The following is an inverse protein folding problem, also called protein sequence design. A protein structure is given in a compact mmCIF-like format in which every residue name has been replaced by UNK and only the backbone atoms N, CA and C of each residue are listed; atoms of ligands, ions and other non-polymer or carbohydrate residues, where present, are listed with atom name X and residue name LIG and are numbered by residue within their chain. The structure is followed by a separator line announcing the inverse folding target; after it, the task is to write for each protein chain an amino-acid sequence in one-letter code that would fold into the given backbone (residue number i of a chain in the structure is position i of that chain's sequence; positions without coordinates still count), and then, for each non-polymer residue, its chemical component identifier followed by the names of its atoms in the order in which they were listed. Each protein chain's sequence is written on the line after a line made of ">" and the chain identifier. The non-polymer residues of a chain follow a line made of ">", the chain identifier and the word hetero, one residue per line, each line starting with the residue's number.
data_IF_170215411405
#
_entry.id   IF_170215411405
#
_cell.length_a   1.000
_cell.length_b   1.000
_cell.length_c   1.000
_cell.angle_alpha   90.00
_cell.angle_beta   90.00
_cell.angle_gamma   90.00
#
_symmetry.space_group_name_H-M   'P 1'
#
loop_
_entity.id
_entity.type
_entity.pdbx_description
1 polymer ?
#
# COMPACT_ATOMS: atom_id res chain seq x y z
N UNK A 1 5.93 35.06 13.23
CA UNK A 1 6.65 33.59 13.29
C UNK A 1 5.90 33.07 11.89
N UNK A 2 6.49 33.10 10.66
CA UNK A 2 5.96 31.95 9.56
C UNK A 2 6.13 30.46 10.03
N UNK A 3 4.49 29.98 10.15
CA UNK A 3 4.63 28.40 10.20
C UNK A 3 4.82 28.13 9.03
N UNK A 4 6.00 27.48 9.53
CA UNK A 4 6.72 26.82 8.46
C UNK A 4 6.13 25.54 8.80
N UNK A 5 5.25 24.90 8.06
CA UNK A 5 4.71 23.82 7.57
C UNK A 5 3.19 23.61 6.93
N UNK A 6 3.34 24.74 6.10
CA UNK A 6 1.78 24.25 4.81
C UNK A 6 3.37 23.68 3.60
N UNK A 7 3.07 22.37 3.67
CA UNK A 7 3.68 21.11 3.12
C UNK A 7 2.30 21.82 2.12
N UNK A 8 3.55 22.25 0.31
CA UNK A 8 2.73 22.69 -0.64
C UNK A 8 1.90 21.34 -1.06
N UNK A 9 0.94 21.08 -1.04
CA UNK A 9 0.68 19.89 -1.26
C UNK A 9 -0.16 20.43 -2.58
N UNK A 10 0.38 20.57 -3.50
CA UNK A 10 0.35 20.66 -5.24
C UNK A 10 -0.49 19.85 -5.42
N UNK A 11 -1.91 19.90 -5.60
CA UNK A 11 -2.78 19.15 -5.87
C UNK A 11 -3.39 19.32 -7.55
N UNK A 12 -3.66 18.50 -8.35
CA UNK A 12 -4.38 18.11 -9.29
C UNK A 12 -5.62 17.53 -9.78
N UNK A 13 -6.85 18.64 -10.20
CA UNK A 13 -7.95 18.15 -9.91
C UNK A 13 -8.60 18.84 -11.58
N UNK A 14 -9.89 18.30 -11.69
CA UNK A 14 -11.16 18.90 -12.93
C UNK A 14 -11.43 18.95 -11.94
N UNK A 15 -12.24 20.58 -12.46
CA UNK A 15 -13.42 21.36 -11.64
C UNK A 15 -13.65 22.13 -13.00
N UNK A 16 -15.53 22.36 -13.13
CA UNK A 16 -16.22 23.03 -14.43
C UNK A 16 -15.36 22.93 -15.61
N UNK A 17 -15.33 21.75 -15.83
CA UNK A 17 -14.34 21.84 -17.15
C UNK A 17 -12.95 22.16 -17.38
N UNK A 18 -12.50 22.96 -16.08
CA UNK A 18 -10.89 23.22 -16.02
C UNK A 18 -10.41 21.89 -15.46
N UNK A 19 -9.11 22.04 -15.82
CA UNK A 19 -8.10 21.14 -15.11
C UNK A 19 -7.04 21.96 -14.50
N UNK A 20 -6.50 21.85 -13.39
CA UNK A 20 -5.96 22.40 -12.56
C UNK A 20 -4.76 21.54 -12.43
N UNK A 21 -3.07 21.51 -12.57
CA UNK A 21 -2.18 21.35 -12.42
C UNK A 21 -1.09 21.44 -11.37
N UNK A 22 -1.06 20.99 -9.96
CA UNK A 22 -0.22 21.19 -9.41
C UNK A 22 -0.55 22.73 -8.90
N UNK A 23 -1.65 22.94 -8.49
CA UNK A 23 -2.19 24.06 -7.37
C UNK A 23 -2.13 24.19 -6.20
N UNK A 24 -2.05 25.18 -5.43
CA UNK A 24 -1.83 25.14 -4.14
C UNK A 24 -3.49 25.08 -3.85
N UNK A 25 -3.77 24.50 -2.21
CA UNK A 25 -5.38 24.68 -1.60
C UNK A 25 -5.69 26.27 -2.04
N UNK A 26 -4.87 27.50 -1.62
CA UNK A 26 -5.27 28.70 -1.77
C UNK A 26 -5.64 29.00 -2.96
N UNK A 27 -4.70 28.54 -4.39
CA UNK A 27 -5.11 29.30 -5.53
C UNK A 27 -6.46 28.67 -6.08
N UNK A 28 -6.99 26.98 -5.29
CA UNK A 28 -7.66 26.21 -6.28
C UNK A 28 -8.47 27.29 -5.23
N UNK A 29 -8.80 27.76 -4.27
CA UNK A 29 -10.18 28.88 -3.86
C UNK A 29 -10.14 29.93 -4.40
N UNK A 30 -9.20 30.67 -4.73
CA UNK A 30 -9.60 31.75 -5.20
C UNK A 30 -9.79 31.70 -6.81
N UNK A 31 -9.58 30.33 -7.01
CA UNK A 31 -9.83 30.48 -8.81
C UNK A 31 -11.47 29.72 -8.61
N UNK A 32 -11.96 29.59 -7.83
CA UNK A 32 -13.31 29.19 -7.36
C UNK A 32 -13.63 28.04 -7.35
N UNK A 33 -12.53 26.83 -7.02
CA UNK A 33 -13.07 25.47 -6.60
C UNK A 33 -13.80 25.11 -5.12
N UNK A 34 -14.35 24.99 -5.19
CA UNK A 34 -15.31 24.55 -4.09
C UNK A 34 -14.50 23.40 -3.08
N UNK A 35 -14.62 23.88 -1.66
CA UNK A 35 -13.81 23.28 -0.77
C UNK A 35 -13.69 21.82 -0.29
N UNK A 36 -15.14 21.11 -0.91
CA UNK A 36 -15.63 19.82 -0.90
C UNK A 36 -14.71 19.20 -2.13
N UNK A 37 -14.58 19.47 -3.34
CA UNK A 37 -13.50 19.06 -4.69
C UNK A 37 -12.21 19.56 -3.82
N UNK A 38 -11.55 20.24 -3.03
CA UNK A 38 -10.17 20.49 -2.74
C UNK A 38 -10.04 19.09 -1.76
N UNK A 39 -10.92 19.27 -0.86
CA UNK A 39 -10.90 18.27 0.21
C UNK A 39 -10.75 16.91 -0.77
N UNK A 40 -11.65 16.21 -1.39
CA UNK A 40 -11.63 15.02 -2.15
C UNK A 40 -10.19 14.91 -3.15
N UNK A 41 -9.60 16.22 -3.71
CA UNK A 41 -8.57 15.90 -3.89
C UNK A 41 -7.45 15.70 -3.38
N UNK A 42 -7.39 16.23 -1.96
CA UNK A 42 -6.40 15.98 -1.06
C UNK A 42 -6.57 14.69 -0.33
N UNK A 43 -7.46 13.89 -0.07
CA UNK A 43 -7.77 12.44 0.02
C UNK A 43 -7.09 11.33 -1.18
N UNK A 44 -7.46 11.99 -2.17
CA UNK A 44 -6.90 11.10 -3.62
C UNK A 44 -5.45 11.35 -3.30
N UNK A 45 -4.81 12.40 -3.12
CA UNK A 45 -3.05 12.41 -3.12
C UNK A 45 -2.79 11.78 -1.97
N UNK A 46 -3.58 11.90 -1.21
CA UNK A 46 -3.32 10.95 -0.03
C UNK A 46 -2.89 9.78 0.07
N UNK A 47 -3.88 9.10 -0.47
CA UNK A 47 -4.18 7.66 -0.88
C UNK A 47 -3.07 7.21 -1.42
N UNK A 48 -2.52 8.03 -2.91
CA UNK A 48 -1.95 7.81 -3.86
C UNK A 48 -0.44 7.39 -2.95
N UNK A 49 0.11 8.57 -2.00
CA UNK A 49 1.32 8.90 -1.40
C UNK A 49 1.17 7.02 -0.21
N UNK A 50 0.18 6.84 0.56
CA UNK A 50 0.08 5.80 0.88
C UNK A 50 -0.05 4.59 0.49
N UNK A 51 -0.13 4.11 -0.91
CA UNK A 51 -0.42 3.65 -1.69
C UNK A 51 1.36 2.61 -2.10
N UNK A 52 2.12 4.14 -2.49
CA UNK A 52 3.28 3.75 -3.02
C UNK A 52 4.01 3.42 -1.55
N UNK A 53 3.83 4.22 -0.27
CA UNK A 53 4.37 3.27 1.00
C UNK A 53 4.07 2.23 0.80
N UNK A 54 2.82 1.74 0.95
CA UNK A 54 2.59 0.19 1.59
C UNK A 54 3.37 -0.94 0.38
N UNK A 55 3.57 0.12 -0.91
CA UNK A 55 3.99 -1.35 -2.21
C UNK A 55 5.75 -1.17 -2.01
N UNK A 56 6.43 0.11 -1.47
CA UNK A 56 7.92 -0.13 -0.84
C UNK A 56 8.05 -1.01 0.30
N UNK A 57 6.89 -1.07 0.99
CA UNK A 57 7.01 -1.92 2.38
C UNK A 57 6.83 -3.38 1.98
N UNK A 58 5.93 -3.90 1.43
CA UNK A 58 5.71 -5.19 0.78
C UNK A 58 7.20 -5.63 0.24
N UNK A 59 7.98 -4.69 -1.26
CA UNK A 59 9.10 -4.93 -1.79
C UNK A 59 10.29 -5.45 -0.55
N UNK A 60 10.35 -4.27 -0.06
CA UNK A 60 11.36 -4.31 1.47
C UNK A 60 11.50 -5.77 2.09
N UNK A 61 10.25 -6.45 2.08
CA UNK A 61 10.32 -8.08 2.50
C UNK A 61 10.08 -8.95 1.60
N UNK A 62 9.26 -9.09 0.28
CA UNK A 62 9.67 -9.90 -0.46
C UNK A 62 10.09 -9.18 -2.09
N UNK A 63 11.25 -9.16 -2.56
CA UNK A 63 11.60 -8.42 -3.48
C UNK A 63 10.62 -9.38 -5.05
N UNK A 64 10.48 -8.88 -6.11
CA UNK A 64 9.25 -9.20 -7.42
C UNK A 64 10.49 -10.35 -7.25
N UNK A 65 11.51 -10.93 -7.36
CA UNK A 65 11.98 -11.79 -7.83
C UNK A 65 11.06 -13.46 -7.01
N UNK A 66 12.00 -12.96 -5.55
CA UNK A 66 11.20 -13.79 -4.42
C UNK A 66 9.72 -14.10 -4.42
N UNK A 67 9.20 -12.83 -5.09
CA UNK A 67 7.64 -13.48 -4.92
C UNK A 67 7.18 -14.08 -6.02
N UNK A 68 8.05 -13.96 -7.19
CA UNK A 68 7.47 -14.68 -8.48
C UNK A 68 8.12 -16.65 -8.29
N UNK A 69 8.94 -16.65 -7.50
CA UNK A 69 10.32 -17.58 -7.26
C UNK A 69 8.65 -18.76 -5.89
N UNK A 70 8.23 -17.68 -5.34
CA UNK A 70 7.47 -18.28 -4.06
C UNK A 70 5.88 -18.71 -5.17
N UNK A 71 5.49 -18.09 -5.85
CA UNK A 71 4.43 -18.22 -6.76
C UNK A 71 4.48 -19.51 -7.50
N UNK A 72 5.83 -19.72 -7.97
CA UNK A 72 6.02 -20.70 -8.71
C UNK A 72 6.14 -21.97 -8.00
N UNK A 73 6.68 -22.03 -6.71
CA UNK A 73 7.02 -23.24 -6.30
C UNK A 73 5.62 -23.73 -5.41
N UNK A 74 4.64 -22.21 -4.77
CA UNK A 74 3.26 -23.12 -4.51
C UNK A 74 2.25 -23.21 -5.77
N UNK A 75 2.71 -22.97 -6.72
CA UNK A 75 1.81 -23.55 -8.02
C UNK A 75 2.16 -24.59 -8.56
N UNK A 76 3.46 -25.28 -8.27
CA UNK A 76 4.16 -26.81 -8.43
C UNK A 76 3.76 -27.97 -7.87
N UNK A 77 3.75 -27.30 -6.21
CA UNK A 77 3.08 -28.56 -5.30
C UNK A 77 1.67 -27.76 -5.57
N UNK A 78 0.45 -26.84 -5.88
CA UNK A 78 -0.72 -27.52 -5.75
C UNK A 78 -0.85 -28.10 -6.93
N UNK A 79 -0.16 -28.50 -8.34
CA UNK A 79 -0.32 -29.19 -8.95
C UNK A 79 -0.16 -31.03 -8.47
N UNK A 80 0.64 -30.95 -7.29
CA UNK A 80 0.07 -32.12 -6.94
C UNK A 80 -1.09 -33.05 -6.26
N UNK A 81 -1.28 -34.32 -6.14
CA UNK A 81 -2.34 -34.56 -5.42
C UNK A 81 -2.09 -34.73 -3.96
N UNK A 82 -3.44 -33.82 -3.35
CA UNK A 82 -3.12 -33.66 -1.93
C UNK A 82 -2.59 -35.12 -1.24
N UNK A 83 -2.75 -35.75 -1.71
CA UNK A 83 -1.57 -37.12 -1.14
C UNK A 83 -0.42 -37.69 -0.84
N UNK A 84 -0.02 -37.04 -2.07
CA UNK A 84 1.35 -36.89 -2.56
C UNK A 84 2.34 -35.70 -1.73
N UNK A 85 1.70 -35.10 -1.28
CA UNK A 85 2.47 -33.79 -0.96
C UNK A 85 2.83 -33.92 0.59
N UNK A 86 4.61 -32.91 0.60
CA UNK A 86 5.49 -33.67 1.76
C UNK A 86 4.55 -32.56 2.98
N UNK A 87 4.73 -32.81 4.50
CA UNK A 87 4.43 -31.70 5.18
C UNK A 87 5.57 -30.90 4.64
N UNK A 88 6.28 -30.56 4.27
CA UNK A 88 7.33 -29.24 3.82
C UNK A 88 6.48 -28.74 2.85
N UNK A 89 6.06 -29.52 1.79
CA UNK A 89 5.06 -28.38 0.92
C UNK A 89 3.83 -27.96 1.31
N UNK A 90 3.61 -28.67 2.22
CA UNK A 90 1.98 -28.07 2.97
C UNK A 90 2.13 -27.15 4.02
N UNK A 91 3.49 -26.73 4.37
CA UNK A 91 4.08 -26.11 5.10
C UNK A 91 4.50 -24.81 4.57
N UNK A 92 5.07 -24.95 2.93
CA UNK A 92 5.14 -23.41 1.82
C UNK A 92 3.82 -22.94 1.69
N UNK A 93 2.73 -23.96 1.41
CA UNK A 93 1.86 -23.61 1.17
C UNK A 93 1.11 -22.62 2.23
N UNK A 94 0.79 -23.06 3.11
CA UNK A 94 0.24 -22.71 4.29
C UNK A 94 0.91 -21.04 4.76
N UNK A 95 2.72 -21.02 4.82
CA UNK A 95 3.01 -19.73 5.00
C UNK A 95 2.93 -18.78 3.68
N UNK A 96 2.35 -19.35 2.32
CA UNK A 96 2.37 -18.71 1.28
C UNK A 96 1.23 -18.20 1.60
N UNK A 97 -0.22 -18.77 1.83
CA UNK A 97 -1.29 -17.98 2.02
C UNK A 97 -1.40 -17.12 3.27
N UNK A 98 -0.75 -17.21 4.48
CA UNK A 98 -0.22 -16.14 5.17
C UNK A 98 0.61 -14.80 4.74
N UNK A 99 1.65 -15.19 3.36
CA UNK A 99 1.96 -13.67 2.74
C UNK A 99 0.91 -12.95 2.43
N UNK A 100 0.65 -13.91 1.35
CA UNK A 100 -1.00 -13.42 0.91
C UNK A 100 -2.05 -12.50 1.61
N UNK A 101 -2.51 -13.31 2.78
CA UNK A 101 -3.29 -12.83 3.67
C UNK A 101 -2.58 -11.41 4.59
N UNK A 102 -1.01 -10.89 4.66
CA UNK A 102 -0.73 -10.23 5.15
C UNK A 102 -0.50 -9.03 4.27
N UNK A 103 -0.46 -9.02 3.03
CA UNK A 103 -0.90 -8.46 1.69
C UNK A 103 -1.91 -7.52 1.62
N UNK A 104 -3.41 -8.53 1.91
CA UNK A 104 -4.36 -8.01 1.92
C UNK A 104 -4.52 -6.65 3.00
N UNK A 105 -4.15 -7.00 4.37
CA UNK A 105 -3.94 -6.09 5.43
C UNK A 105 -3.41 -5.07 5.36
N UNK A 106 -1.96 -5.52 4.30
CA UNK A 106 -1.34 -3.99 3.72
C UNK A 106 -1.93 -2.85 3.23
N UNK A 107 -3.19 -3.84 2.06
CA UNK A 107 -3.41 -2.98 1.00
C UNK A 107 -4.88 -2.75 1.97
N UNK A 108 -5.91 -3.26 2.63
CA UNK A 108 -6.86 -2.36 3.20
C UNK A 108 -6.24 -1.87 4.24
N UNK A 109 -5.34 -1.34 4.97
CA UNK A 109 -4.63 -0.56 6.33
C UNK A 109 -4.38 0.65 4.80
N UNK A 110 -4.26 1.13 3.44
CA UNK A 110 -3.93 2.07 3.30
C UNK A 110 -5.33 2.91 3.04
N UNK A 111 -6.47 2.10 2.71
CA UNK A 111 -7.91 2.71 2.63
C UNK A 111 -7.91 3.63 4.01
N UNK A 112 -7.86 2.78 5.34
CA UNK A 112 -8.11 3.35 6.76
C UNK A 112 -6.99 4.35 7.33
N UNK A 113 -6.10 4.11 6.34
CA UNK A 113 -4.77 5.57 6.97
C UNK A 113 -5.25 6.57 5.99
N UNK A 114 -6.22 6.45 4.75
CA UNK A 114 -6.39 7.57 4.06
C UNK A 114 -7.63 8.31 4.68
N UNK A 115 -7.80 7.88 5.17
CA UNK A 115 -9.80 8.44 6.29
C UNK A 115 -8.68 8.75 7.27
N UNK A 116 -7.54 8.79 7.88
CA UNK A 116 -7.24 9.49 9.59
C UNK A 116 -6.16 10.16 8.68
N UNK A 117 -6.10 11.79 8.71
CA UNK A 117 -4.84 12.29 7.89
C UNK A 117 -4.00 12.28 9.29
N UNK A 118 -4.42 12.47 10.73
CA UNK A 118 -3.48 12.78 11.55
C UNK A 118 -2.62 11.47 11.78
N UNK A 119 -2.73 10.24 11.34
CA UNK A 119 -1.81 9.10 11.12
C UNK A 119 -0.74 9.06 10.59
N UNK A 120 0.51 9.59 10.63
CA UNK A 120 2.14 9.30 10.08
C UNK A 120 2.21 7.70 9.82
N UNK A 121 1.28 7.63 8.39
CA UNK A 121 1.90 6.47 7.47
C UNK A 121 3.60 6.08 7.11
N UNK A 122 4.15 7.20 7.75
CA UNK A 122 5.66 6.73 7.24
C UNK A 122 6.21 5.89 8.58
N UNK A 123 5.19 5.89 9.27
CA UNK A 123 6.18 5.16 10.69
C UNK A 123 5.83 3.33 10.73
N UNK A 124 6.48 2.53 11.13
CA UNK A 124 6.17 1.36 11.21
C UNK A 124 5.15 0.55 11.69
N UNK A 125 4.67 1.39 12.74
CA UNK A 125 3.49 0.92 13.78
C UNK A 125 2.44 1.81 12.94
N UNK A 126 2.03 2.01 12.30
CA UNK A 126 1.39 2.42 11.32
C UNK A 126 0.32 0.74 10.37
N UNK A 127 1.41 0.36 10.24
CA UNK A 127 1.11 -1.14 9.42
C UNK A 127 0.88 -2.16 10.05
N UNK A 128 0.25 -3.06 9.54
CA UNK A 128 -0.09 -4.71 10.01
C UNK A 128 1.45 -5.10 9.83
N UNK A 129 2.01 -5.89 11.38
CA UNK A 129 3.35 -6.69 11.20
C UNK A 129 3.25 -7.86 10.21
N UNK A 130 4.56 -7.83 10.05
CA UNK A 130 4.92 -8.83 9.11
C UNK A 130 4.69 -10.70 9.85
N UNK A 131 3.83 -11.69 9.53
CA UNK A 131 3.86 -12.77 10.31
C UNK A 131 5.11 -13.40 10.09
N UNK A 132 6.12 -14.26 11.36
CA UNK A 132 7.17 -14.37 11.26
C UNK A 132 7.62 -15.39 10.08
N UNK A 133 6.24 -16.53 9.80
CA UNK A 133 6.45 -17.28 8.92
C UNK A 133 6.40 -16.81 7.54
N UNK A 134 5.80 -16.08 7.87
CA UNK A 134 6.21 -15.16 6.01
C UNK A 134 7.57 -14.85 6.22
N UNK A 135 8.10 -14.04 7.06
CA UNK A 135 9.54 -13.67 7.43
C UNK A 135 10.11 -14.83 6.76
N UNK A 136 10.16 -15.89 7.64
CA UNK A 136 11.18 -16.87 7.20
C UNK A 136 11.01 -17.77 5.62
N UNK A 137 9.58 -17.52 5.13
CA UNK A 137 9.39 -18.30 3.91
C UNK A 137 10.35 -16.95 2.60
N UNK A 138 10.26 -15.81 2.98
CA UNK A 138 10.53 -14.94 2.32
C UNK A 138 12.32 -15.07 2.29
N UNK A 139 12.81 -15.35 3.32
CA UNK A 139 14.68 -15.98 3.57
C UNK A 139 14.70 -17.30 2.43
N UNK A 140 13.34 -18.10 2.49
CA UNK A 140 14.19 -19.09 1.67
C UNK A 140 14.24 -19.10 -0.13
N UNK A 141 14.38 -17.92 -0.62
CA UNK A 141 13.85 -16.87 -2.03
C UNK A 141 14.45 -16.01 -2.27
#
# INVERSE_FOLDING_TARGET
>A
MPDVNEQTDNLSLKHAGKTYIAWSKADLKAAGVPQATIDEAQKGARLTTIKAECRKRIYARASAETQMNMATAAAAIAGKAVADRSADEVTLLTSTKAALDWVGAMRSKCLELAEDPGTDFTQDASWPECPPEVVALTEQF
#
